data_IF_155172252311
#
_entry.id   IF_155172252311
#
_cell.length_a   1.000
_cell.length_b   1.000
_cell.length_c   1.000
_cell.angle_alpha   90.00
_cell.angle_beta   90.00
_cell.angle_gamma   90.00
#
_symmetry.space_group_name_H-M   'P 1'
#
loop_
_entity.id
_entity.type
_entity.pdbx_description
1 polymer ?
#
# COMPACT_ATOMS: atom_id res chain seq x y z
N UNK A 1 36.98 -35.93 -7.93
CA UNK A 1 35.44 -37.20 -7.42
C UNK A 1 34.19 -37.08 -8.05
N UNK A 2 33.61 -35.65 -8.61
CA UNK A 2 32.81 -35.73 -9.67
C UNK A 2 32.96 -36.43 -11.00
N UNK A 3 34.30 -36.60 -11.61
CA UNK A 3 34.84 -37.14 -12.82
C UNK A 3 34.69 -38.75 -12.86
N UNK A 4 35.07 -39.33 -11.14
CA UNK A 4 35.13 -40.42 -10.84
C UNK A 4 33.55 -41.06 -11.27
N UNK A 5 32.60 -40.10 -10.77
CA UNK A 5 31.03 -40.41 -10.61
C UNK A 5 30.52 -40.44 -11.98
N UNK A 6 30.82 -39.31 -12.60
CA UNK A 6 29.79 -39.10 -14.04
C UNK A 6 29.75 -40.38 -14.71
N UNK A 7 30.22 -41.17 -15.01
CA UNK A 7 29.28 -42.56 -15.68
C UNK A 7 28.44 -43.26 -15.22
N UNK A 8 28.37 -42.91 -13.96
CA UNK A 8 27.52 -43.50 -13.24
C UNK A 8 26.10 -42.62 -13.19
N UNK A 9 26.03 -41.06 -13.46
CA UNK A 9 25.38 -40.29 -13.38
C UNK A 9 24.42 -40.54 -14.82
N UNK A 10 23.01 -40.14 -14.64
CA UNK A 10 22.30 -40.09 -15.69
C UNK A 10 22.59 -38.93 -17.27
N UNK A 11 21.89 -39.13 -18.19
CA UNK A 11 22.43 -38.23 -19.36
C UNK A 11 23.03 -36.80 -18.58
N UNK A 12 23.46 -35.93 -19.05
CA UNK A 12 23.51 -34.62 -18.44
C UNK A 12 24.61 -33.80 -19.58
N UNK A 13 24.63 -32.39 -19.13
CA UNK A 13 25.39 -31.67 -19.72
C UNK A 13 26.62 -30.64 -18.60
N UNK A 14 27.52 -30.63 -19.06
CA UNK A 14 28.35 -29.73 -17.99
C UNK A 14 28.38 -28.51 -18.27
N UNK A 15 27.99 -27.29 -17.35
CA UNK A 15 27.78 -25.85 -17.29
C UNK A 15 29.20 -25.40 -16.05
N UNK A 16 30.11 -24.45 -16.80
CA UNK A 16 30.92 -23.85 -15.62
C UNK A 16 30.04 -23.57 -14.64
N UNK A 17 30.37 -23.62 -13.23
CA UNK A 17 29.61 -22.99 -12.00
C UNK A 17 30.49 -21.77 -11.59
N UNK A 18 29.95 -21.76 -10.39
CA UNK A 18 30.70 -20.79 -9.79
C UNK A 18 32.22 -20.54 -9.36
N UNK A 19 33.19 -19.99 -9.18
CA UNK A 19 33.83 -20.17 -8.09
C UNK A 19 34.39 -21.88 -8.53
N UNK A 20 34.72 -22.36 -7.67
CA UNK A 20 35.21 -24.48 -7.13
C UNK A 20 33.82 -25.21 -7.91
N UNK A 21 32.39 -24.62 -8.10
CA UNK A 21 31.48 -25.26 -8.52
C UNK A 21 31.48 -25.79 -9.89
N UNK A 22 30.81 -26.66 -10.76
CA UNK A 22 30.14 -26.74 -11.71
C UNK A 22 28.84 -27.47 -11.51
N UNK A 23 27.88 -26.50 -12.85
CA UNK A 23 26.80 -27.28 -12.92
C UNK A 23 26.19 -28.35 -13.99
N UNK A 24 25.83 -29.34 -13.20
CA UNK A 24 24.96 -30.28 -13.85
C UNK A 24 23.38 -30.10 -14.08
N UNK A 25 23.43 -30.13 -15.68
CA UNK A 25 22.42 -29.67 -16.81
C UNK A 25 21.85 -31.23 -16.86
N UNK A 26 20.54 -31.58 -16.49
CA UNK A 26 19.48 -32.82 -16.93
C UNK A 26 18.58 -32.10 -17.59
N UNK A 27 17.99 -33.11 -19.04
CA UNK A 27 17.17 -32.89 -19.44
C UNK A 27 15.82 -32.96 -18.69
N UNK A 28 15.95 -33.61 -18.26
CA UNK A 28 14.68 -33.99 -16.90
C UNK A 28 14.56 -34.24 -15.78
N UNK A 29 13.67 -33.96 -14.69
CA UNK A 29 13.68 -34.15 -13.82
C UNK A 29 14.19 -34.94 -12.81
N UNK A 30 13.45 -36.13 -13.52
CA UNK A 30 13.73 -37.57 -12.91
C UNK A 30 15.36 -37.92 -12.82
N UNK A 31 16.06 -37.72 -13.66
CA UNK A 31 17.32 -37.83 -14.04
C UNK A 31 17.69 -37.04 -13.30
N UNK A 32 17.42 -35.27 -12.82
CA UNK A 32 18.52 -35.07 -11.66
C UNK A 32 18.22 -35.83 -10.20
N UNK A 33 16.80 -36.32 -10.32
CA UNK A 33 16.17 -36.61 -8.85
C UNK A 33 17.34 -37.65 -8.97
N UNK A 34 17.42 -39.01 -9.31
CA UNK A 34 18.52 -39.92 -9.70
C UNK A 34 19.59 -39.96 -9.76
N UNK A 35 20.13 -38.47 -10.01
CA UNK A 35 22.13 -38.14 -9.48
C UNK A 35 21.89 -38.25 -8.05
N UNK A 36 21.16 -37.58 -7.42
CA UNK A 36 21.35 -36.82 -6.02
C UNK A 36 21.62 -38.07 -5.04
N UNK A 37 21.01 -39.26 -4.99
CA UNK A 37 21.33 -40.21 -4.37
C UNK A 37 23.07 -40.84 -4.91
N UNK A 38 23.32 -40.58 -6.15
CA UNK A 38 24.71 -40.89 -6.33
C UNK A 38 25.57 -40.40 -6.02
N UNK A 39 25.32 -38.97 -6.48
CA UNK A 39 26.56 -37.83 -5.81
C UNK A 39 26.79 -37.62 -3.82
N UNK A 40 25.57 -37.89 -3.49
CA UNK A 40 25.67 -37.94 -2.06
C UNK A 40 26.62 -38.99 -1.08
N UNK A 41 26.15 -40.32 -1.92
CA UNK A 41 27.09 -41.68 -1.53
C UNK A 41 28.56 -41.15 -1.58
N UNK A 42 28.68 -40.53 -2.63
CA UNK A 42 30.00 -40.50 -2.78
C UNK A 42 30.39 -38.74 -2.70
N UNK A 43 30.16 -38.19 -1.79
CA UNK A 43 30.82 -37.40 -0.33
C UNK A 43 30.32 -36.01 -1.58
N UNK A 44 29.46 -35.95 -2.68
CA UNK A 44 29.79 -34.62 -3.58
C UNK A 44 28.75 -33.69 -3.12
N UNK A 45 29.04 -32.40 -2.82
CA UNK A 45 27.44 -31.42 -1.96
C UNK A 45 27.48 -30.89 -3.40
N UNK A 46 26.02 -30.67 -3.28
CA UNK A 46 25.29 -30.08 -4.44
C UNK A 46 24.17 -29.34 -4.06
N UNK A 47 23.50 -28.44 -4.45
CA UNK A 47 23.17 -28.00 -4.56
C UNK A 47 21.78 -27.70 -5.72
N UNK A 48 20.67 -27.90 -5.42
CA UNK A 48 19.60 -27.99 -6.70
C UNK A 48 19.19 -26.80 -7.60
N UNK A 49 19.14 -26.23 -9.02
CA UNK A 49 19.31 -24.75 -9.23
C UNK A 49 17.78 -25.09 -8.97
N UNK A 50 17.28 -23.35 -9.61
CA UNK A 50 16.10 -23.10 -9.75
C UNK A 50 14.61 -23.79 -10.72
N UNK A 51 15.25 -24.74 -10.81
CA UNK A 51 14.04 -25.77 -11.54
C UNK A 51 12.71 -25.75 -10.48
N UNK A 52 11.65 -25.29 -11.15
CA UNK A 52 9.92 -25.74 -11.28
C UNK A 52 10.06 -26.98 -10.78
N UNK A 53 9.34 -27.26 -10.07
CA UNK A 53 8.69 -29.00 -9.53
C UNK A 53 7.38 -28.53 -9.69
N UNK A 54 7.40 -30.14 -9.49
CA UNK A 54 5.41 -30.23 -9.94
C UNK A 54 5.11 -29.42 -8.26
N UNK A 55 3.54 -28.35 -8.22
CA UNK A 55 3.06 -28.20 -7.38
C UNK A 55 1.97 -28.70 -6.57
N UNK A 56 2.17 -29.58 -5.42
CA UNK A 56 1.08 -30.05 -4.99
C UNK A 56 0.16 -29.92 -4.30
N UNK A 57 -0.85 -30.40 -4.82
CA UNK A 57 -2.19 -30.02 -4.73
C UNK A 57 -3.16 -30.76 -3.57
N UNK A 58 -2.76 -31.67 -3.07
CA UNK A 58 -3.41 -32.29 -2.29
C UNK A 58 -2.56 -33.49 -1.18
N UNK A 59 -2.93 -33.12 -0.36
CA UNK A 59 -2.50 -34.01 0.89
C UNK A 59 -3.26 -35.34 2.02
N UNK A 60 -2.83 -35.58 2.88
CA UNK A 60 -3.46 -37.13 4.05
C UNK A 60 -4.22 -35.64 5.32
N UNK A 61 -4.99 -35.20 4.70
CA UNK A 61 -5.10 -33.88 6.39
C UNK A 61 -6.40 -34.51 6.37
N UNK A 62 -6.36 -34.35 8.02
CA UNK A 62 -7.78 -34.75 7.91
C UNK A 62 -8.45 -33.37 8.32
N UNK A 63 -8.27 -31.98 8.30
CA UNK A 63 -8.71 -30.71 7.88
C UNK A 63 -8.22 -29.97 6.70
N UNK A 64 -9.33 -29.79 5.81
CA UNK A 64 -9.39 -29.13 4.98
C UNK A 64 -10.31 -29.49 3.50
N UNK A 65 -10.25 -29.18 2.26
CA UNK A 65 -11.55 -29.30 1.59
C UNK A 65 -11.24 -30.42 0.72
N UNK A 66 -12.51 -31.38 0.86
CA UNK A 66 -12.12 -32.52 0.44
C UNK A 66 -11.38 -32.80 -1.37
N UNK A 67 -10.77 -33.33 -1.73
CA UNK A 67 -9.97 -33.36 -2.95
C UNK A 67 -11.05 -34.90 -3.62
N UNK A 68 -11.48 -34.31 -4.80
CA UNK A 68 -12.53 -35.24 -5.85
C UNK A 68 -10.77 -36.86 -5.95
N UNK A 69 -11.93 -37.86 -6.25
CA UNK A 69 -10.65 -39.24 -6.36
C UNK A 69 -10.56 -38.85 -7.92
N UNK A 70 -9.23 -39.32 -7.82
CA UNK A 70 -8.07 -39.03 -9.13
C UNK A 70 -7.23 -40.13 -9.12
N UNK A 71 -7.13 -40.99 -10.39
CA UNK A 71 -6.31 -41.94 -10.74
C UNK A 71 -6.38 -43.35 -9.52
N UNK A 72 -7.66 -42.88 -9.14
CA UNK A 72 -7.43 -44.15 -7.54
C UNK A 72 -7.30 -43.53 -6.16
N UNK A 73 -6.51 -42.47 -5.83
CA UNK A 73 -6.63 -41.71 -4.72
C UNK A 73 -7.78 -41.81 -4.27
N UNK A 74 -7.97 -41.62 -3.36
CA UNK A 74 -9.27 -41.43 -2.73
C UNK A 74 -9.02 -40.97 -0.75
N UNK A 75 -9.64 -40.12 -0.20
CA UNK A 75 -9.70 -39.56 1.28
C UNK A 75 -8.29 -39.23 1.06
N UNK A 76 -8.04 -38.18 0.17
CA UNK A 76 -7.24 -36.79 0.15
C UNK A 76 -8.18 -35.37 0.57
N UNK A 77 -7.67 -34.23 1.06
CA UNK A 77 -7.96 -32.77 0.88
C UNK A 77 -7.17 -32.11 0.07
N UNK A 78 -7.25 -30.85 -0.32
CA UNK A 78 -6.36 -29.77 -0.90
C UNK A 78 -6.03 -29.10 -0.01
N UNK A 79 -4.19 -28.95 0.15
CA UNK A 79 -3.67 -28.42 0.63
C UNK A 79 -3.76 -27.34 0.99
N UNK A 80 -3.77 -26.62 1.86
CA UNK A 80 -3.79 -25.06 2.74
C UNK A 80 -3.00 -23.68 1.72
N UNK A 81 -1.80 -23.68 1.12
CA UNK A 81 -1.24 -23.45 -0.21
C UNK A 81 -1.97 -22.95 -1.34
N UNK A 82 -2.66 -24.45 -1.79
CA UNK A 82 -3.61 -24.13 -3.25
C UNK A 82 -4.58 -23.96 -2.69
N UNK A 83 -5.74 -24.29 -1.85
CA UNK A 83 -6.51 -23.16 -1.19
C UNK A 83 -6.89 -21.90 -1.45
N UNK A 84 -5.69 -21.47 -0.78
CA UNK A 84 -5.32 -20.07 -0.36
C UNK A 84 -4.86 -19.20 -2.13
N UNK A 85 -5.04 -19.68 -2.94
CA UNK A 85 -4.73 -19.25 -4.28
C UNK A 85 -5.73 -18.88 -4.79
N UNK A 86 -6.92 -19.61 -4.69
CA UNK A 86 -8.73 -19.05 -5.01
C UNK A 86 -9.26 -18.74 -4.00
N UNK A 87 -9.03 -18.12 -2.46
CA UNK A 87 -9.83 -17.59 -1.92
C UNK A 87 -9.89 -16.60 -2.55
N UNK A 88 -8.83 -15.20 -2.96
CA UNK A 88 -9.81 -14.29 -2.95
C UNK A 88 -10.97 -14.08 -3.85
N UNK A 89 -11.24 -15.29 -5.29
CA UNK A 89 -12.66 -15.23 -5.95
C UNK A 89 -13.63 -16.04 -4.72
N UNK A 90 -13.21 -16.32 -3.95
CA UNK A 90 -14.31 -16.30 -3.11
C UNK A 90 -14.73 -15.22 -1.77
N UNK A 91 -14.24 -14.67 -1.45
CA UNK A 91 -14.24 -13.67 -1.00
C UNK A 91 -15.03 -12.78 -1.84
N UNK A 92 -14.67 -12.37 -2.69
CA UNK A 92 -14.87 -11.59 -3.69
C UNK A 92 -17.06 -12.12 -4.18
N UNK A 93 -17.17 -13.57 -4.26
CA UNK A 93 -18.27 -14.41 -4.52
C UNK A 93 -19.23 -13.89 -3.06
N UNK A 94 -19.02 -14.13 -1.89
CA UNK A 94 -19.24 -13.65 -0.90
C UNK A 94 -19.57 -12.47 -0.41
N UNK A 95 -18.51 -11.34 -0.78
CA UNK A 95 -19.06 -9.88 -0.60
C UNK A 95 -20.24 -9.29 -1.38
N UNK A 96 -20.15 -10.46 -2.49
CA UNK A 96 -21.65 -10.04 -3.18
C UNK A 96 -22.21 -10.22 -3.34
N UNK A 97 -22.71 -11.72 -2.44
CA UNK A 97 -23.75 -12.36 -1.68
C UNK A 97 -24.29 -11.39 -0.74
N UNK A 98 -23.18 -10.89 0.48
CA UNK A 98 -24.02 -9.81 1.30
C UNK A 98 -23.89 -8.81 1.05
N UNK A 99 -24.56 -8.00 0.01
CA UNK A 99 -24.29 -6.72 -0.68
C UNK A 99 -26.41 -7.64 -1.60
N UNK A 100 -26.13 -8.31 -1.74
CA UNK A 100 -27.37 -9.45 -2.19
C UNK A 100 -27.70 -9.53 -3.81
N UNK A 101 -25.96 -9.27 -3.82
CA UNK A 101 -25.82 -10.01 -5.41
C UNK A 101 -26.05 -11.58 -5.28
N UNK A 102 -25.90 -11.99 -7.02
CA UNK A 102 -25.90 -13.65 -7.05
C UNK A 102 -24.17 -13.36 -7.17
N UNK A 103 -23.94 -14.67 -6.44
CA UNK A 103 -22.17 -14.87 -6.07
C UNK A 103 -21.35 -15.12 -7.07
N UNK A 104 -21.80 -15.74 -8.29
CA UNK A 104 -21.63 -15.76 -9.86
C UNK A 104 -21.06 -14.41 -10.11
N UNK A 105 -21.68 -13.51 -9.94
CA UNK A 105 -20.98 -12.56 -10.45
C UNK A 105 -19.92 -11.85 -10.30
N UNK A 106 -19.28 -12.43 -9.46
CA UNK A 106 -17.61 -12.78 -8.92
C UNK A 106 -16.43 -13.05 -10.44
N UNK A 107 -17.10 -13.76 -11.34
CA UNK A 107 -16.95 -13.89 -12.88
C UNK A 107 -16.99 -11.89 -13.51
N UNK A 108 -17.67 -11.23 -13.21
CA UNK A 108 -17.28 -9.74 -13.60
C UNK A 108 -16.19 -8.95 -13.17
N UNK A 109 -15.74 -9.47 -11.72
CA UNK A 109 -14.34 -8.60 -11.20
C UNK A 109 -13.04 -9.80 -11.55
N UNK A 110 -13.02 -10.86 -11.85
CA UNK A 110 -12.02 -11.87 -12.44
C UNK A 110 -11.90 -12.19 -13.72
N UNK A 111 -12.54 -12.58 -14.71
CA UNK A 111 -12.76 -12.80 -16.12
C UNK A 111 -13.07 -12.00 -16.59
N UNK A 112 -13.49 -10.31 -16.77
CA UNK A 112 -13.93 -9.78 -18.25
C UNK A 112 -12.44 -9.08 -18.58
N UNK A 113 -12.43 -8.56 -19.47
CA UNK A 113 -11.29 -8.00 -20.62
C UNK A 113 -10.89 -6.84 -19.26
N UNK A 114 -11.73 -5.84 -18.75
CA UNK A 114 -11.63 -4.50 -18.20
C UNK A 114 -11.32 -4.99 -16.76
N UNK A 115 -11.31 -6.05 -16.28
CA UNK A 115 -11.27 -6.61 -14.75
C UNK A 115 -9.28 -6.67 -14.77
N UNK A 116 -9.27 -5.69 -13.73
CA UNK A 116 -8.18 -5.80 -13.32
C UNK A 116 -7.47 -5.81 -11.48
N UNK A 117 -7.06 -7.08 -11.20
CA UNK A 117 -7.01 -7.75 -9.90
C UNK A 117 -5.56 -7.26 -9.45
N UNK A 118 -5.18 -6.42 -8.26
CA UNK A 118 -4.28 -6.33 -7.79
C UNK A 118 -3.88 -7.23 -6.37
N UNK A 119 -2.78 -7.86 -5.77
CA UNK A 119 -2.64 -9.47 -5.19
C UNK A 119 -1.38 -8.30 -4.55
N UNK A 120 -1.90 -7.50 -3.13
CA UNK A 120 -1.27 -7.06 -2.03
C UNK A 120 -0.26 -8.18 -1.27
N UNK A 121 0.69 -8.31 -1.19
CA UNK A 121 1.26 -9.35 -0.89
C UNK A 121 2.75 -9.47 0.18
N UNK A 122 3.30 -9.82 1.12
CA UNK A 122 4.73 -9.90 1.51
C UNK A 122 5.39 -10.80 0.66
N UNK A 123 6.91 -10.30 0.71
CA UNK A 123 7.82 -10.75 -0.68
C UNK A 123 7.57 -12.25 -0.60
N UNK A 124 7.58 -12.99 0.75
CA UNK A 124 7.40 -13.92 0.63
C UNK A 124 6.12 -15.16 0.20
N UNK A 125 5.73 -14.54 -0.33
CA UNK A 125 4.48 -15.18 -1.08
C UNK A 125 4.44 -14.45 -2.88
N UNK A 126 5.51 -14.31 -3.11
CA UNK A 126 5.71 -14.33 -4.55
C UNK A 126 6.10 -15.50 -5.53
N UNK A 127 6.10 -16.62 -4.98
CA UNK A 127 6.24 -17.42 -5.70
C UNK A 127 4.74 -18.14 -5.77
N UNK A 128 3.82 -17.61 -4.66
CA UNK A 128 2.68 -18.93 -4.93
C UNK A 128 1.99 -18.03 -5.61
N UNK A 129 1.69 -16.49 -5.28
CA UNK A 129 0.73 -15.81 -6.07
C UNK A 129 1.42 -15.16 -7.91
N UNK A 130 2.51 -15.38 -7.96
CA UNK A 130 3.41 -15.22 -8.92
C UNK A 130 3.55 -15.88 -10.21
N UNK A 131 3.16 -17.55 -9.57
CA UNK A 131 4.14 -18.12 -10.12
C UNK A 131 2.74 -19.66 -10.12
N UNK A 132 2.88 -19.95 -8.90
CA UNK A 132 2.12 -21.05 -8.45
C UNK A 132 -0.13 -20.54 -9.76
N UNK A 133 0.12 -19.44 -8.71
CA UNK A 133 -1.40 -19.20 -9.42
C UNK A 133 -1.99 -19.05 -10.61
N UNK A 134 -0.70 -18.24 -11.16
CA UNK A 134 -0.60 -17.74 -12.70
C UNK A 134 -0.67 -18.94 -13.45
N UNK A 135 0.00 -19.98 -12.81
CA UNK A 135 0.02 -21.13 -13.97
C UNK A 135 -0.88 -22.47 -13.88
N UNK A 136 -1.78 -21.98 -12.52
CA UNK A 136 -2.98 -22.42 -12.19
C UNK A 136 -4.05 -21.80 -13.22
N UNK A 137 -4.34 -20.52 -13.39
CA UNK A 137 -5.05 -20.10 -14.21
C UNK A 137 -5.13 -20.59 -15.53
N UNK A 138 -3.78 -20.27 -16.02
CA UNK A 138 -3.31 -20.32 -17.17
C UNK A 138 -3.73 -21.97 -17.51
N UNK A 139 -3.71 -22.94 -16.86
CA UNK A 139 -4.18 -23.86 -17.15
C UNK A 139 -5.12 -24.80 -16.84
N UNK A 140 -6.47 -23.48 -16.90
CA UNK A 140 -7.42 -23.69 -16.59
C UNK A 140 -8.44 -23.03 -17.64
N UNK A 141 -7.44 -22.53 -18.76
CA UNK A 141 -7.95 -21.81 -20.14
C UNK A 141 -8.00 -22.73 -21.02
N UNK A 142 -9.12 -22.39 -22.12
CA UNK A 142 -9.19 -22.94 -23.46
C UNK A 142 -8.57 -22.96 -24.21
N UNK A 143 -7.94 -24.31 -25.02
CA UNK A 143 -6.90 -24.04 -25.73
C UNK A 143 -5.80 -23.74 -25.42
N UNK A 144 -4.71 -23.10 -26.36
CA UNK A 144 -3.43 -22.73 -25.93
C UNK A 144 -3.24 -21.61 -24.65
N UNK A 145 -2.90 -21.99 -23.83
CA UNK A 145 -2.33 -20.47 -22.60
C UNK A 145 -2.21 -19.52 -23.20
N UNK A 146 -2.43 -18.28 -22.72
CA UNK A 146 -2.20 -16.92 -23.08
C UNK A 146 -2.56 -15.69 -21.86
N UNK A 147 -1.83 -15.15 -21.89
CA UNK A 147 -1.48 -14.10 -20.74
C UNK A 147 -2.39 -12.84 -20.78
N UNK A 148 -2.99 -12.90 -21.52
CA UNK A 148 -4.11 -12.03 -22.43
C UNK A 148 -5.17 -13.10 -22.43
N UNK A 149 -5.65 -13.78 -21.59
CA UNK A 149 -6.99 -14.37 -21.75
C UNK A 149 -8.24 -13.84 -22.61
N UNK A 150 -9.12 -14.95 -23.57
CA UNK A 150 -10.33 -14.03 -23.59
C UNK A 150 -11.79 -13.60 -22.98
N UNK A 151 -12.56 -13.11 -23.23
CA UNK A 151 -13.79 -12.78 -22.03
C UNK A 151 -14.61 -14.33 -21.47
N UNK A 152 -14.38 -13.70 -20.08
CA UNK A 152 -15.39 -15.08 -19.66
C UNK A 152 -14.01 -16.15 -18.85
N UNK A 153 -12.76 -15.65 -19.26
CA UNK A 153 -11.56 -16.76 -18.80
C UNK A 153 -11.62 -15.95 -17.47
N UNK A 154 -10.10 -16.83 -16.53
CA UNK A 154 -9.71 -15.33 -15.31
C UNK A 154 -8.23 -14.84 -15.92
N UNK A 155 -8.64 -13.52 -15.42
CA UNK A 155 -7.74 -12.56 -15.48
C UNK A 155 -5.97 -12.73 -15.06
N UNK A 156 -4.99 -12.80 -15.24
CA UNK A 156 -3.75 -12.90 -14.36
C UNK A 156 -3.51 -11.58 -13.71
N UNK A 157 -3.21 -11.83 -12.69
CA UNK A 157 -3.15 -10.80 -11.51
C UNK A 157 -2.09 -9.98 -11.15
N UNK A 158 -1.93 -8.34 -11.10
CA UNK A 158 -0.91 -8.03 -10.67
C UNK A 158 -0.70 -7.92 -9.13
N UNK A 159 0.79 -8.28 -8.87
CA UNK A 159 1.13 -8.61 -7.90
C UNK A 159 1.85 -7.74 -7.06
N UNK A 160 1.74 -6.66 -6.12
CA UNK A 160 2.39 -5.67 -5.19
C UNK A 160 2.71 -6.08 -4.18
N UNK A 161 4.45 -6.61 -4.14
CA UNK A 161 5.10 -7.24 -3.57
C UNK A 161 5.77 -6.18 -2.49
N UNK A 162 5.05 -6.06 -0.84
CA UNK A 162 6.15 -5.35 -0.14
C UNK A 162 6.79 -6.35 0.80
N UNK A 163 8.49 -5.61 0.99
CA UNK A 163 8.95 -6.04 1.79
C UNK A 163 8.42 -6.14 3.19
N UNK A 164 9.72 -6.98 3.80
CA UNK A 164 9.35 -7.05 5.70
C UNK A 164 9.79 -5.74 6.25
N UNK A 165 8.69 -5.13 7.05
CA UNK A 165 8.91 -4.70 8.38
C UNK A 165 9.35 -5.56 9.59
N UNK A 166 10.87 -5.08 10.00
CA UNK A 166 11.56 -5.06 10.62
C UNK A 166 11.38 -4.56 12.16
N UNK A 167 11.14 -5.29 13.64
CA UNK A 167 11.01 -4.54 14.72
C UNK A 167 12.40 -4.36 15.17
N UNK A 168 12.67 -2.91 15.39
CA UNK A 168 14.31 -3.06 16.40
C UNK A 168 15.19 -3.81 15.60
N UNK A 169 15.43 -3.76 14.14
CA UNK A 169 16.36 -3.93 13.52
C UNK A 169 16.42 -6.03 13.02
N UNK A 170 15.68 -6.10 13.33
CA UNK A 170 15.56 -7.60 13.29
C UNK A 170 13.84 -8.01 13.00
N UNK A 171 14.06 -9.51 12.25
CA UNK A 171 13.15 -10.13 11.81
C UNK A 171 11.91 -10.29 12.85
N UNK A 172 11.05 -9.77 13.27
CA UNK A 172 9.87 -10.15 13.99
C UNK A 172 9.59 -11.67 14.58
N UNK A 173 10.07 -11.90 15.66
CA UNK A 173 9.79 -13.65 16.45
C UNK A 173 9.21 -13.45 17.48
N UNK A 174 8.14 -14.66 17.47
CA UNK A 174 7.27 -14.67 18.60
C UNK A 174 7.60 -15.30 19.49
N UNK A 175 8.93 -16.14 19.41
CA UNK A 175 9.65 -16.71 20.56
C UNK A 175 10.91 -15.99 21.20
N UNK A 176 11.11 -14.83 20.12
CA UNK A 176 11.99 -13.76 20.92
C UNK A 176 11.91 -13.39 22.12
N UNK A 177 12.70 -13.01 22.95
CA UNK A 177 13.50 -12.27 24.21
C UNK A 177 11.80 -10.58 24.17
N UNK A 178 12.03 -9.60 23.14
CA UNK A 178 11.35 -8.69 22.59
C UNK A 178 10.36 -9.25 21.73
N UNK A 179 9.20 -9.04 22.65
CA UNK A 179 8.02 -8.82 21.27
C UNK A 179 7.64 -7.93 20.77
N UNK A 180 7.52 -8.66 19.39
CA UNK A 180 6.76 -7.40 18.29
C UNK A 180 5.48 -7.01 18.80
N UNK A 181 5.12 -5.35 18.49
CA UNK A 181 4.13 -5.49 19.41
C UNK A 181 2.57 -5.69 18.27
N UNK A 182 1.02 -5.78 19.39
CA UNK A 182 0.29 -6.08 18.17
C UNK A 182 -0.16 -5.11 17.59
N UNK A 183 -1.34 -4.70 16.84
CA UNK A 183 -1.92 -3.70 16.00
C UNK A 183 -2.20 -3.12 17.12
N UNK A 184 -3.09 -3.65 18.22
CA UNK A 184 -3.71 -2.87 18.91
C UNK A 184 -3.05 -2.16 20.50
N UNK A 185 -1.98 -2.68 20.45
CA UNK A 185 -0.76 -2.37 21.26
C UNK A 185 -0.09 -1.38 20.88
N UNK A 186 -0.21 -0.60 19.55
CA UNK A 186 0.14 0.49 18.98
C UNK A 186 -0.73 1.70 19.20
N UNK A 187 -2.08 1.44 19.49
CA UNK A 187 -3.33 2.24 19.44
C UNK A 187 -3.30 2.96 20.87
N UNK A 188 -2.66 2.11 21.86
CA UNK A 188 -2.32 2.68 23.38
C UNK A 188 -1.61 4.21 23.17
N UNK A 189 -1.18 4.22 22.10
CA UNK A 189 0.27 4.94 21.98
C UNK A 189 0.23 6.27 20.54
N UNK A 190 -0.77 5.77 19.58
CA UNK A 190 -0.76 6.32 18.37
C UNK A 190 -1.96 6.62 17.86
N UNK A 191 -2.65 7.10 16.67
CA UNK A 191 -3.76 7.20 16.57
C UNK A 191 -3.57 6.38 15.02
N UNK A 192 -4.91 5.91 14.59
CA UNK A 192 -4.66 5.55 13.17
C UNK A 192 -4.18 6.19 11.90
N UNK A 193 -4.88 7.60 11.95
CA UNK A 193 -4.09 8.37 10.71
C UNK A 193 -2.49 8.30 10.85
N UNK A 194 -1.91 8.69 12.04
CA UNK A 194 -0.80 8.49 12.58
C UNK A 194 0.13 7.21 11.86
N UNK A 195 -0.59 6.17 12.42
CA UNK A 195 0.05 4.66 11.97
C UNK A 195 -0.36 4.03 10.32
N UNK A 196 -1.15 4.91 9.87
CA UNK A 196 -1.66 4.86 7.90
C UNK A 196 -0.33 5.77 7.41
N UNK A 197 -0.54 7.19 8.29
CA UNK A 197 0.87 7.76 7.41
C UNK A 197 2.24 7.18 7.50
N UNK A 198 2.50 6.62 8.87
CA UNK A 198 4.02 6.15 8.90
C UNK A 198 3.89 4.95 8.05
N UNK A 199 2.90 4.11 7.89
CA UNK A 199 3.31 2.68 7.06
C UNK A 199 3.45 3.12 5.69
N UNK A 200 2.36 3.69 5.32
CA UNK A 200 2.44 4.24 3.95
C UNK A 200 3.96 4.46 3.32
N UNK A 201 4.73 5.59 4.41
CA UNK A 201 5.54 6.28 4.19
C UNK A 201 7.25 5.26 4.11
N UNK A 202 6.96 4.05 4.41
CA UNK A 202 7.98 2.91 4.67
C UNK A 202 8.68 2.70 3.10
N UNK A 203 8.03 2.73 1.80
CA UNK A 203 8.61 2.41 0.36
C UNK A 203 8.63 1.16 0.57
N UNK A 204 8.12 0.15 1.16
CA UNK A 204 8.13 -1.52 1.54
C UNK A 204 8.07 -1.98 0.35
N UNK A 205 8.00 -1.64 -0.86
CA UNK A 205 8.03 -1.74 -2.43
C UNK A 205 9.38 -1.81 -3.07
N UNK A 206 10.59 -0.88 -2.31
CA UNK A 206 12.05 -0.77 -2.36
C UNK A 206 13.02 -2.35 -1.47
N UNK A 207 12.59 -1.90 0.04
CA UNK A 207 13.16 -2.42 0.75
C UNK A 207 12.90 -2.56 1.62
N UNK A 208 13.59 -3.32 2.32
CA UNK A 208 12.90 -3.74 4.26
C UNK A 208 13.30 -2.58 4.83
N UNK A 209 12.22 -2.10 6.06
CA UNK A 209 12.32 -1.13 6.82
C UNK A 209 12.24 -1.73 8.18
N UNK A 210 13.21 -0.97 9.51
CA UNK A 210 12.80 -1.15 10.59
C UNK A 210 11.74 -0.05 11.26
N UNK A 211 10.75 -0.76 11.72
CA UNK A 211 9.61 -0.21 12.76
C UNK A 211 10.30 0.08 13.80
N UNK A 212 10.14 1.03 14.49
CA UNK A 212 10.99 1.30 15.88
C UNK A 212 10.19 2.59 16.69
N UNK A 213 9.03 2.02 17.27
CA UNK A 213 7.81 2.79 17.94
C UNK A 213 8.86 2.94 19.33
N UNK A 214 9.08 4.42 19.78
CA UNK A 214 9.98 4.90 20.58
C UNK A 214 9.55 4.41 22.41
N UNK A 215 7.73 4.62 22.70
CA UNK A 215 7.29 3.63 23.70
C UNK A 215 7.37 2.49 23.98
N UNK A 216 7.87 1.61 22.75
CA UNK A 216 8.20 -0.01 22.68
C UNK A 216 9.61 -0.29 22.48
N UNK A 217 10.30 0.45 22.63
CA UNK A 217 11.81 0.37 22.34
C UNK A 217 12.38 0.53 23.78
N UNK A 218 13.06 -0.61 24.27
CA UNK A 218 13.66 -0.56 25.73
C UNK A 218 15.23 0.43 25.18
N UNK A 219 15.84 0.55 24.50
CA UNK A 219 16.93 1.30 24.53
C UNK A 219 16.26 2.84 23.54
N UNK A 220 15.06 3.00 23.86
CA UNK A 220 15.08 4.79 23.24
C UNK A 220 15.43 5.05 24.64
N UNK A 221 16.22 6.41 23.58
CA UNK A 221 16.55 7.51 24.28
C UNK A 221 15.32 8.22 25.15
N UNK A 222 14.97 9.03 25.97
CA UNK A 222 14.20 9.77 26.82
C UNK A 222 13.83 11.21 25.64
N UNK A 223 15.05 11.79 25.26
CA UNK A 223 15.06 12.70 24.37
C UNK A 223 14.82 12.68 22.95
N UNK A 224 14.66 11.56 22.56
CA UNK A 224 14.96 10.65 20.59
C UNK A 224 13.24 11.42 20.36
N UNK A 225 13.38 11.90 19.27
CA UNK A 225 11.95 12.13 18.85
C UNK A 225 11.50 10.39 18.39
N UNK A 226 10.37 10.14 18.09
CA UNK A 226 9.57 9.06 17.71
C UNK A 226 9.59 9.03 16.80
N UNK A 227 10.39 7.92 15.66
CA UNK A 227 10.22 7.47 14.51
C UNK A 227 9.06 7.58 13.47
N UNK A 228 8.23 6.94 14.26
CA UNK A 228 6.82 6.45 14.31
C UNK A 228 6.34 7.87 14.05
N UNK A 229 6.37 8.95 14.76
CA UNK A 229 5.59 10.17 14.68
C UNK A 229 6.12 11.00 13.68
N UNK A 230 7.47 10.79 12.74
CA UNK A 230 7.82 11.59 11.41
C UNK A 230 6.90 12.03 11.15
N UNK A 231 5.73 11.30 10.07
CA UNK A 231 4.49 11.42 8.99
C UNK A 231 3.69 12.07 9.98
N UNK A 232 3.30 11.62 10.94
CA UNK A 232 2.47 12.30 11.94
C UNK A 232 2.38 13.75 12.28
N UNK A 233 3.85 14.18 12.79
CA UNK A 233 4.28 15.44 12.33
C UNK A 233 3.84 16.40 11.20
N UNK A 234 3.90 16.16 9.88
CA UNK A 234 3.23 16.82 9.40
C UNK A 234 2.09 16.78 9.03
N UNK A 235 1.34 15.69 9.52
CA UNK A 235 -0.22 16.25 9.54
C UNK A 235 -0.48 17.05 10.88
N UNK A 236 0.10 16.78 12.30
CA UNK A 236 -0.53 17.39 13.67
C UNK A 236 -0.15 18.79 13.62
N UNK A 237 0.99 19.15 13.00
CA UNK A 237 1.93 19.98 13.01
C UNK A 237 1.78 21.33 11.73
N UNK A 238 1.93 20.99 10.61
CA UNK A 238 2.21 21.57 9.07
C UNK A 238 0.88 21.55 8.84
N UNK A 239 -0.08 20.64 8.31
CA UNK A 239 -0.97 20.24 7.73
C UNK A 239 -2.07 21.38 8.83
N UNK A 240 -2.42 20.71 10.05
CA UNK A 240 -2.82 21.83 11.18
C UNK A 240 -3.18 23.34 11.20
N UNK A 241 -2.11 23.40 10.84
CA UNK A 241 -1.38 25.08 11.05
C UNK A 241 -1.94 25.61 9.23
N UNK A 242 -1.91 24.54 8.27
CA UNK A 242 -2.52 25.01 7.10
C UNK A 242 -3.70 25.82 7.29
N UNK A 243 -4.34 24.59 7.80
CA UNK A 243 -6.23 24.44 7.48
C UNK A 243 -6.95 25.42 8.28
N UNK A 244 -6.00 25.75 9.70
CA UNK A 244 -6.17 26.40 10.85
C UNK A 244 -6.23 28.09 10.61
N UNK A 245 -5.17 28.75 9.80
CA UNK A 245 -4.44 29.70 9.60
C UNK A 245 -5.43 29.76 8.48
N UNK A 246 -6.30 29.43 7.50
CA UNK A 246 -7.32 29.89 6.90
C UNK A 246 -8.60 29.59 7.03
N UNK A 247 -9.16 28.91 8.24
CA UNK A 247 -10.19 29.07 8.94
C UNK A 247 -10.24 30.37 10.26
N UNK A 248 -9.13 30.63 10.86
CA UNK A 248 -8.88 31.52 12.05
C UNK A 248 -9.24 33.08 11.04
N UNK A 249 -8.43 33.23 9.89
CA UNK A 249 -8.34 34.49 9.04
C UNK A 249 -9.60 34.81 8.78
N UNK A 250 -10.10 33.94 7.76
CA UNK A 250 -11.62 33.69 7.07
C UNK A 250 -12.90 34.27 8.45
N UNK A 251 -12.45 33.70 9.51
CA UNK A 251 -13.43 33.98 10.77
C UNK A 251 -13.01 35.26 10.86
N UNK A 252 -11.91 35.91 11.37
CA UNK A 252 -11.65 37.56 11.61
C UNK A 252 -11.98 38.14 10.46
N UNK A 253 -11.81 38.16 9.42
CA UNK A 253 -11.92 38.89 8.26
C UNK A 253 -12.79 38.64 7.38
N UNK A 254 -13.65 37.85 6.97
CA UNK A 254 -14.62 37.44 6.09
C UNK A 254 -16.12 36.68 6.78
N UNK A 255 -16.01 37.02 8.10
CA UNK A 255 -17.41 36.86 8.14
C UNK A 255 -17.18 35.38 8.32
N UNK A 256 -16.27 34.38 8.66
CA UNK A 256 -16.08 32.74 7.90
C UNK A 256 -16.45 32.35 6.69
N UNK A 257 -16.99 33.00 5.44
CA UNK A 257 -17.13 32.57 4.37
C UNK A 257 -15.75 32.53 3.49
N UNK A 258 -15.93 32.35 2.49
CA UNK A 258 -15.11 31.72 1.17
C UNK A 258 -15.04 33.00 1.24
N UNK A 259 -13.48 33.72 0.62
CA UNK A 259 -13.32 35.06 0.29
C UNK A 259 -13.40 34.81 -1.51
N UNK A 260 -13.80 35.90 -1.97
CA UNK A 260 -13.92 35.79 -3.55
C UNK A 260 -12.93 35.95 -4.42
N UNK A 261 -12.22 35.30 -5.42
CA UNK A 261 -11.29 35.81 -5.87
C UNK A 261 -11.18 34.46 -7.10
N UNK A 262 -10.15 35.05 -7.81
CA UNK A 262 -9.30 33.85 -9.11
C UNK A 262 -8.05 33.67 -8.33
N UNK A 263 -7.69 32.27 -8.46
CA UNK A 263 -6.58 31.29 -7.34
C UNK A 263 -5.57 31.87 -8.46
N UNK A 264 -4.35 31.66 -8.03
CA UNK A 264 -3.19 32.98 -8.70
C UNK A 264 -2.60 31.61 -10.31
N UNK A 265 -2.36 32.46 -11.02
CA UNK A 265 -2.10 30.70 -12.13
C UNK A 265 -0.88 30.36 -11.59
N UNK A 266 0.24 30.36 -10.94
CA UNK A 266 1.43 29.46 -10.57
C UNK A 266 0.68 28.63 -9.36
N UNK A 267 -0.20 29.11 -8.52
CA UNK A 267 -0.59 28.33 -7.24
C UNK A 267 -1.60 26.77 -8.30
N UNK A 268 -2.39 27.43 -9.47
CA UNK A 268 -3.09 26.46 -9.88
C UNK A 268 -2.07 25.08 -11.03
N UNK A 269 -1.60 25.76 -11.00
CA UNK A 269 0.03 25.02 -12.33
C UNK A 269 0.57 23.91 -10.55
N UNK A 270 1.32 24.53 -9.91
CA UNK A 270 1.65 24.07 -9.09
C UNK A 270 0.39 22.82 -8.42
N UNK A 271 -0.45 23.35 -8.18
CA UNK A 271 -1.16 22.42 -7.91
C UNK A 271 -2.03 21.21 -8.47
N UNK A 272 -2.10 21.14 -9.92
CA UNK A 272 -2.19 20.15 -10.81
C UNK A 272 -1.49 19.45 -10.80
N UNK A 273 0.46 20.08 -11.32
CA UNK A 273 1.23 19.11 -11.39
C UNK A 273 1.37 18.09 -9.83
N UNK A 274 1.29 18.81 -8.64
CA UNK A 274 1.13 17.87 -7.48
C UNK A 274 -0.06 16.90 -7.23
N UNK A 275 -0.82 17.20 -8.17
CA UNK A 275 -1.98 15.61 -8.56
C UNK A 275 -1.90 15.37 -9.28
N UNK A 276 -2.06 14.97 -10.48
CA UNK A 276 -1.03 14.30 -11.81
C UNK A 276 0.75 13.90 -11.14
N UNK A 277 1.41 14.03 -10.17
CA UNK A 277 2.57 13.38 -9.52
C UNK A 277 1.92 12.45 -8.98
N UNK A 278 1.38 12.73 -8.03
CA UNK A 278 0.19 12.08 -6.67
C UNK A 278 -0.11 10.80 -7.30
N UNK A 279 -0.93 11.00 -8.91
CA UNK A 279 -1.49 10.33 -9.33
C UNK A 279 -0.81 9.12 -10.44
N UNK A 280 0.62 9.79 -10.65
CA UNK A 280 1.21 8.73 -10.93
C UNK A 280 1.87 7.70 -10.02
N UNK A 281 2.31 8.43 -8.49
CA UNK A 281 3.01 8.25 -7.74
C UNK A 281 1.86 6.61 -7.37
N UNK A 282 0.68 6.79 -6.96
CA UNK A 282 -0.24 6.04 -6.50
C UNK A 282 -0.45 4.84 -7.74
N UNK A 283 -0.44 5.19 -9.21
CA UNK A 283 -0.66 3.97 -9.99
C UNK A 283 0.82 3.22 -10.15
N UNK A 284 2.24 3.88 -9.47
CA UNK A 284 3.08 3.15 -9.54
C UNK A 284 3.51 2.38 -7.98
N UNK A 285 2.15 2.26 -7.28
CA UNK A 285 2.28 1.84 -6.03
C UNK A 285 3.29 2.78 -4.93
N UNK A 286 4.02 3.60 -5.35
CA UNK A 286 4.91 4.44 -5.18
C UNK A 286 4.37 5.42 -3.80
N UNK A 287 3.87 4.55 -2.98
CA UNK A 287 2.80 5.19 -1.59
C UNK A 287 4.18 6.21 -1.01
N UNK A 288 4.84 6.31 -0.52
CA UNK A 288 6.08 6.91 0.42
C UNK A 288 6.02 8.26 -0.17
N UNK A 289 6.07 8.51 -1.92
CA UNK A 289 6.21 9.54 -3.03
C UNK A 289 5.17 9.80 -3.07
N UNK A 290 4.26 9.77 -2.93
CA UNK A 290 2.69 10.30 -2.54
C UNK A 290 2.48 10.80 -1.42
N UNK A 291 2.68 10.67 -0.44
CA UNK A 291 2.28 11.51 0.76
C UNK A 291 4.07 12.65 0.42
N UNK A 292 4.74 12.40 -0.01
CA UNK A 292 6.19 13.24 -0.14
C UNK A 292 5.99 14.29 -0.79
N UNK A 293 4.78 14.09 -1.95
CA UNK A 293 4.50 15.57 -2.75
C UNK A 293 3.54 16.08 -1.76
N UNK A 294 2.71 15.45 -1.24
CA UNK A 294 1.08 16.50 -0.62
C UNK A 294 2.03 16.69 0.42
N UNK A 295 3.13 16.54 1.30
CA UNK A 295 4.33 17.13 2.46
C UNK A 295 4.91 18.50 1.66
N UNK A 296 5.45 18.26 -0.12
CA UNK A 296 5.96 19.35 -0.15
C UNK A 296 5.07 20.27 -0.19
N UNK A 297 3.79 20.26 -0.86
CA UNK A 297 2.50 21.37 -1.18
C UNK A 297 1.88 21.50 -0.09
N UNK A 298 2.30 21.09 1.49
CA UNK A 298 1.47 21.42 2.63
C UNK A 298 2.60 22.56 3.23
N UNK A 299 3.96 22.40 2.96
CA UNK A 299 5.08 23.08 3.32
C UNK A 299 4.82 24.74 2.49
N UNK A 300 4.82 24.41 1.18
CA UNK A 300 4.64 25.03 0.48
C UNK A 300 3.39 26.31 0.53
N UNK A 301 2.26 25.80 0.67
CA UNK A 301 1.21 26.56 1.35
C UNK A 301 1.91 27.72 2.42
N UNK A 302 2.33 26.68 3.25
CA UNK A 302 2.50 27.65 4.59
C UNK A 302 3.80 28.67 4.45
N UNK A 303 4.77 28.76 3.82
CA UNK A 303 5.49 29.48 3.23
C UNK A 303 4.92 30.58 3.23
N UNK A 304 4.37 30.63 1.15
CA UNK A 304 3.03 31.29 1.04
C UNK A 304 2.84 32.34 2.28
N UNK A 305 1.82 31.61 2.57
CA UNK A 305 1.20 32.17 4.18
C UNK A 305 1.77 32.70 4.93
N UNK A 306 3.18 32.64 5.08
CA UNK A 306 3.99 33.60 6.42
C UNK A 306 4.74 34.59 5.02
N UNK A 307 4.91 34.18 4.44
CA UNK A 307 5.27 35.46 3.50
C UNK A 307 4.21 36.02 3.24
N UNK A 308 2.97 36.27 2.91
CA UNK A 308 1.94 37.26 3.01
C UNK A 308 1.26 37.98 4.44
N UNK A 309 1.64 37.14 5.31
CA UNK A 309 1.20 37.77 6.12
C UNK A 309 -0.15 37.97 7.05
N UNK A 310 -0.94 37.28 6.08
CA UNK A 310 -2.95 37.82 6.02
C UNK A 310 -3.26 37.99 7.15
N UNK A 311 -2.84 37.34 8.17
CA UNK A 311 -3.49 37.49 9.88
C UNK A 311 -3.08 38.32 10.28
N UNK A 312 -2.24 39.85 9.85
CA UNK A 312 -1.66 41.28 10.44
C UNK A 312 -2.77 41.52 10.03
N UNK A 313 -2.86 43.06 11.24
CA UNK A 313 -3.80 43.66 11.08
C UNK A 313 -3.74 45.12 9.51
N UNK A 314 -2.30 44.85 9.71
CA UNK A 314 -1.53 46.15 8.63
C UNK A 314 -1.50 45.43 7.49
N UNK A 315 -1.80 44.10 7.12
CA UNK A 315 -1.89 43.46 6.11
C UNK A 315 -2.74 43.93 4.94
N UNK A 316 -2.33 44.70 3.60
CA UNK A 316 -3.35 45.18 2.93
C UNK A 316 -4.62 43.82 2.21
N UNK A 317 -5.71 44.65 2.35
CA UNK A 317 -6.69 43.68 2.06
C UNK A 317 -6.86 42.81 0.89
N UNK A 318 -6.34 43.18 0.11
CA UNK A 318 -6.12 42.42 -1.26
C UNK A 318 -4.87 41.57 -1.25
N UNK A 319 -4.19 41.40 -0.70
CA UNK A 319 -2.54 40.77 -0.44
C UNK A 319 -4.27 39.37 0.67
N UNK A 320 -4.14 39.73 1.54
CA UNK A 320 -5.17 38.91 2.32
C UNK A 320 -6.08 38.37 1.87
N UNK A 321 -6.96 38.76 1.06
CA UNK A 321 -8.01 38.05 0.18
C UNK A 321 -7.57 36.77 -0.58
N UNK A 322 -6.38 37.56 -1.50
CA UNK A 322 -5.56 36.27 -2.64
C UNK A 322 -4.51 35.40 -1.75
N UNK A 323 -4.27 35.49 -0.71
CA UNK A 323 -3.55 34.97 0.04
C UNK A 323 -4.22 33.62 0.55
N UNK A 324 -5.49 33.97 0.62
CA UNK A 324 -6.66 33.15 1.67
C UNK A 324 -7.26 32.12 0.39
N UNK A 325 -7.44 33.01 -0.56
CA UNK A 325 -8.14 31.92 -2.55
C UNK A 325 -7.36 31.07 -2.18
N UNK A 326 -5.66 31.33 -2.58
CA UNK A 326 -4.90 30.69 -2.78
C UNK A 326 -4.55 29.32 -1.69
N UNK A 327 -4.48 29.83 -0.52
CA UNK A 327 -4.53 28.87 0.37
C UNK A 327 -5.21 27.60 0.48
N UNK A 328 -6.79 28.15 0.24
CA UNK A 328 -7.17 27.30 -0.13
C UNK A 328 -7.72 26.09 -0.98
N UNK A 329 -6.97 26.91 -2.08
CA UNK A 329 -7.02 25.82 -3.13
C UNK A 329 -6.10 25.00 -2.81
N UNK A 330 -5.15 25.03 -2.23
CA UNK A 330 -3.25 24.08 -1.72
C UNK A 330 -4.37 23.02 -0.75
N UNK A 331 -5.27 23.85 0.29
CA UNK A 331 -5.51 22.89 1.41
C UNK A 331 -6.63 22.05 0.82
N UNK A 332 -7.39 22.46 -0.35
CA UNK A 332 -8.28 21.37 -0.34
C UNK A 332 -7.67 20.32 -1.48
N UNK A 333 -6.58 20.60 -2.33
CA UNK A 333 -6.12 19.60 -2.77
C UNK A 333 -5.22 18.91 -1.96
N UNK A 334 -4.26 19.78 -0.89
CA UNK A 334 -3.77 18.53 -0.42
C UNK A 334 -5.11 17.55 0.59
N UNK A 335 -6.13 18.18 1.14
CA UNK A 335 -7.35 17.45 1.65
C UNK A 335 -7.89 16.23 1.19
N UNK A 336 -7.80 16.14 -0.51
CA UNK A 336 -8.44 15.12 -0.87
C UNK A 336 -7.44 14.06 -1.20
N UNK A 337 -6.02 14.39 -1.31
CA UNK A 337 -4.88 13.88 -1.64
C UNK A 337 -4.57 13.27 -0.26
N UNK A 338 -4.71 13.52 0.60
CA UNK A 338 -4.59 12.69 2.07
C UNK A 338 -5.53 11.93 2.71
N UNK A 339 -6.89 12.21 1.86
CA UNK A 339 -7.99 11.13 2.69
C UNK A 339 -7.55 9.69 2.46
N UNK A 340 -6.91 9.05 1.43
CA UNK A 340 -6.63 7.71 1.10
C UNK A 340 -5.53 7.66 2.70
N UNK A 341 -4.92 8.46 3.35
CA UNK A 341 -3.69 8.43 4.52
C UNK A 341 -4.65 8.75 6.16
N UNK A 342 -4.98 9.63 5.47
CA UNK A 342 -5.58 10.52 7.54
C UNK A 342 -6.48 10.45 7.03
N UNK A 343 -7.99 9.76 6.97
CA UNK A 343 -9.44 9.79 6.46
C UNK A 343 -10.08 10.98 7.82
N UNK A 344 -9.95 10.38 8.76
CA UNK A 344 -10.50 11.23 10.26
C UNK A 344 -10.28 12.46 10.23
N UNK A 345 -8.59 13.07 9.94
CA UNK A 345 -8.81 14.64 10.15
C UNK A 345 -9.08 14.92 8.97
N UNK A 346 -9.07 14.66 7.48
CA UNK A 346 -9.68 15.47 6.02
C UNK A 346 -11.17 15.16 5.90
N UNK A 347 -11.79 14.26 6.91
CA UNK A 347 -13.18 14.48 6.92
C UNK A 347 -14.06 15.25 7.62
N UNK A 348 -12.98 15.79 9.06
CA UNK A 348 -13.22 16.76 10.15
C UNK A 348 -13.08 18.00 8.81
N UNK A 349 -11.55 17.97 7.79
CA UNK A 349 -11.70 19.41 7.28
C UNK A 349 -12.90 19.59 6.55
N UNK A 350 -13.41 18.52 5.96
CA UNK A 350 -14.94 18.70 4.89
C UNK A 350 -15.77 19.09 5.99
N UNK A 351 -16.39 18.56 6.58
CA UNK A 351 -16.86 18.56 7.72
C UNK A 351 -16.62 20.08 8.20
N UNK A 352 -15.97 21.21 8.36
CA UNK A 352 -15.72 22.19 9.15
C UNK A 352 -15.92 23.13 7.51
N UNK A 353 -15.84 22.88 6.69
CA UNK A 353 -16.17 23.69 5.13
C UNK A 353 -17.63 23.60 5.27
N UNK A 354 -18.23 22.14 5.63
CA UNK A 354 -19.86 21.90 5.10
C UNK A 354 -20.03 22.15 4.28
N UNK A 355 -19.34 21.54 3.28
CA UNK A 355 -19.61 20.93 1.71
C UNK A 355 -19.79 19.46 1.95
N UNK A 356 -20.02 18.88 0.62
CA UNK A 356 -20.84 17.40 0.33
C UNK A 356 -19.74 16.84 -0.28
N UNK A 357 -20.20 15.22 0.06
CA UNK A 357 -19.19 14.09 -0.86
C UNK A 357 -18.29 14.46 -1.92
N UNK A 358 -19.26 15.04 -2.57
CA UNK A 358 -18.41 16.14 -4.45
C UNK A 358 -17.37 16.62 -3.94
N UNK A 359 -16.37 16.88 -2.68
CA UNK A 359 -15.80 17.16 -2.15
C UNK A 359 -14.38 16.38 -2.66
N UNK A 360 -14.98 14.89 -2.40
CA UNK A 360 -13.64 13.60 -2.80
C UNK A 360 -13.81 13.46 -4.28
N UNK A 361 -14.79 14.13 -5.15
CA UNK A 361 -14.21 13.35 -6.42
C UNK A 361 -13.05 14.15 -7.10
N UNK A 362 -12.66 12.50 -7.74
CA UNK A 362 -11.46 13.22 -8.93
C UNK A 362 -12.21 13.42 -10.29
N UNK A 363 -13.03 13.43 -10.66
CA UNK A 363 -13.49 13.87 -11.81
C UNK A 363 -13.81 15.73 -11.56
N UNK A 364 -13.62 16.12 -10.08
CA UNK A 364 -13.53 17.75 -10.57
C UNK A 364 -12.11 17.93 -9.62
N UNK A 365 -11.00 17.11 -9.59
CA UNK A 365 -10.05 17.44 -8.95
C UNK A 365 -9.43 18.25 -8.97
N UNK A 366 -9.38 19.34 -10.26
CA UNK A 366 -8.75 20.51 -10.31
C UNK A 366 -9.82 22.11 -10.54
N UNK A 367 -10.88 21.64 -9.53
CA UNK A 367 -12.02 22.90 -9.94
C UNK A 367 -11.28 22.96 -8.05
N UNK A 368 -11.22 24.80 -8.01
CA UNK A 368 -10.89 25.29 -6.68
C UNK A 368 -12.36 25.01 -5.90
N UNK A 369 -11.77 25.35 -4.59
CA UNK A 369 -12.75 25.37 -3.52
C UNK A 369 -14.34 25.65 -3.65
N UNK A 370 -14.33 26.98 -4.25
CA UNK A 370 -15.98 27.84 -4.84
C UNK A 370 -16.65 26.89 -5.39
N UNK A 371 -15.93 26.36 -6.22
CA UNK A 371 -16.98 25.48 -6.93
C UNK A 371 -17.59 23.84 -6.09
N UNK A 372 -17.43 24.05 -4.86
CA UNK A 372 -18.13 23.36 -4.01
C UNK A 372 -19.50 23.95 -2.93
N UNK A 373 -19.18 25.10 -2.55
CA UNK A 373 -19.21 26.33 -1.79
C UNK A 373 -20.34 26.50 -2.49
N UNK A 374 -21.67 26.45 -1.38
CA UNK A 374 -22.77 27.77 -2.54
C UNK A 374 -22.55 28.84 -1.86
N UNK A 375 -23.13 29.73 -2.95
CA UNK A 375 -23.11 31.46 -2.05
C UNK A 375 -24.28 31.30 -1.21
N UNK A 376 -23.09 32.39 -0.35
CA UNK A 376 -23.19 32.82 1.00
C UNK A 376 -23.15 32.20 1.82
N UNK A 377 -22.63 30.63 1.73
CA UNK A 377 -22.21 29.86 2.44
C UNK A 377 -21.10 30.28 3.66
N UNK A 378 -21.73 29.81 5.07
CA UNK A 378 -20.53 30.16 6.26
C UNK A 378 -20.11 29.04 6.88
N UNK A 379 -19.03 28.52 6.76
CA UNK A 379 -17.83 27.87 7.43
C UNK A 379 -18.04 27.60 8.85
N UNK A 380 -18.35 26.36 9.40
CA UNK A 380 -18.14 25.68 11.07
C UNK A 380 -17.36 26.49 11.71
N UNK A 381 -17.80 26.80 12.96
CA UNK A 381 -17.17 28.01 13.51
C UNK A 381 -15.62 27.26 14.19
N UNK A 382 -14.72 27.77 13.85
CA UNK A 382 -13.43 26.67 14.57
C UNK A 382 -12.66 27.84 15.46
N UNK A 383 -13.06 26.95 16.72
CA UNK A 383 -12.82 26.79 17.79
C UNK A 383 -10.91 27.47 18.42
N UNK A 384 -10.72 27.96 19.18
CA UNK A 384 -9.47 28.28 19.51
C UNK A 384 -8.63 26.42 19.99
N UNK A 385 -8.00 26.61 19.20
CA UNK A 385 -6.80 25.26 19.56
C UNK A 385 -7.36 24.17 19.38
N UNK A 386 -8.88 23.86 18.15
CA UNK A 386 -9.38 23.30 17.85
C UNK A 386 -7.88 22.15 16.70
N UNK A 387 -7.78 21.16 16.78
CA UNK A 387 -6.56 20.54 15.44
C UNK A 387 -7.79 19.29 14.59
N UNK A 388 -7.51 19.02 13.69
CA UNK A 388 -8.05 18.48 12.89
C UNK A 388 -7.22 16.83 13.05
N UNK A 389 -6.22 16.96 12.79
CA UNK A 389 -5.33 15.95 13.02
C UNK A 389 -4.75 16.22 14.41
N UNK A 390 -5.51 15.01 15.10
CA UNK A 390 -5.38 14.94 16.52
C UNK A 390 -3.87 14.38 17.00
N UNK A 391 -3.24 14.73 17.78
CA UNK A 391 -2.10 13.85 18.50
C UNK A 391 -3.08 13.23 19.70
N UNK A 392 -2.48 11.89 19.47
CA UNK A 392 -2.91 10.82 20.49
C UNK A 392 -2.86 11.58 21.92
N UNK A 393 -3.82 10.99 22.75
CA UNK A 393 -3.54 11.59 24.20
C UNK A 393 -2.19 11.26 24.66
N UNK A 394 -1.50 10.08 24.51
CA UNK A 394 -0.35 9.91 25.41
C UNK A 394 1.14 10.54 25.07
N UNK A 395 0.54 11.94 23.89
CA UNK A 395 1.62 12.07 23.42
C UNK A 395 1.90 14.11 23.38
N UNK A 396 0.35 14.07 24.67
CA UNK A 396 0.20 15.90 25.19
C UNK A 396 0.92 15.99 26.56
#
# INVERSE_FOLDING_TARGET
ALEAVRPKLPPHTLREGQAQSVQLVFERLEEMERARPILGENGIRYRVGKTLVPFRLTGNLEWGVPAPEIEGLEGLTFWVWPESLWAPISFTATCLEQQGQPASHWKEWWATRDATVYQFIGEDNVYFYGLAQMAIFLGMQEGRPTVDPPEGELRLTRIVANRHILFLDKKASSSGAVKPPLAKDLLDYYTVDQLRAHFLSLGLGERSVSFRPKPLNPKADPREADPVLKEANLLSNAFNRAVRSCFYTTQKYFEGRLPEGTVSPDVVERTETAILDYEEAMVRHEFHRAIEIVAELIRENNQRWTKANPYKEECDPEVRRLALVDSFHMVRAATVLMHPVAPEGTEKVREYLGVGEEFWSWERIFEPLSAFVPAGHTFKFLQPKEDFFEKHPSQK
#
